data_IF_182551305486
#
_entry.id   IF_182551305486
#
_cell.length_a   1.000
_cell.length_b   1.000
_cell.length_c   1.000
_cell.angle_alpha   90.00
_cell.angle_beta   90.00
_cell.angle_gamma   90.00
#
_symmetry.space_group_name_H-M   'P 1'
#
loop_
_entity.id
_entity.type
_entity.pdbx_description
1 polymer ?
#
# COMPACT_ATOMS: atom_id res chain seq x y z
N UNK A 1 18.79 21.45 6.13
CA UNK A 1 18.04 20.17 6.48
C UNK A 1 16.61 20.52 5.82
N UNK A 2 16.02 20.14 4.86
CA UNK A 2 14.41 20.09 4.57
C UNK A 2 13.64 19.36 5.90
N UNK A 3 12.57 19.70 6.29
CA UNK A 3 12.05 19.04 7.44
C UNK A 3 11.00 18.15 6.47
N UNK A 4 11.55 16.56 6.60
CA UNK A 4 10.96 15.57 5.54
C UNK A 4 9.50 15.29 6.62
N UNK A 5 8.56 16.43 5.88
CA UNK A 5 7.25 16.34 5.94
C UNK A 5 6.60 14.59 5.93
N UNK A 6 6.20 13.88 6.93
CA UNK A 6 5.94 12.71 6.85
C UNK A 6 4.82 12.40 5.73
N UNK A 7 5.28 11.21 4.84
CA UNK A 7 4.15 11.01 3.68
C UNK A 7 2.74 10.88 4.16
N UNK A 8 2.08 11.58 3.60
CA UNK A 8 0.34 11.78 3.99
C UNK A 8 0.01 10.36 2.74
N UNK A 9 -0.71 9.79 3.50
CA UNK A 9 -1.39 9.14 2.90
C UNK A 9 -2.49 9.90 1.92
N UNK A 10 -3.12 9.11 1.18
CA UNK A 10 -3.60 9.77 0.00
C UNK A 10 -5.15 9.84 0.88
N UNK A 11 -5.73 10.99 0.29
CA UNK A 11 -7.52 10.76 0.56
C UNK A 11 -7.83 9.50 0.01
N UNK A 12 -8.77 8.91 0.48
CA UNK A 12 -9.14 7.58 0.48
C UNK A 12 -9.86 6.81 1.59
N UNK A 13 -11.03 5.69 1.25
CA UNK A 13 -11.15 4.61 1.71
C UNK A 13 -10.32 3.33 2.15
N UNK A 14 -9.48 3.45 2.96
CA UNK A 14 -8.39 2.36 3.26
C UNK A 14 -9.02 1.42 4.28
N UNK A 15 -9.50 0.42 3.74
CA UNK A 15 -10.37 -1.25 3.86
C UNK A 15 -9.39 -1.44 5.44
N UNK A 16 -8.30 -1.34 5.54
CA UNK A 16 -7.28 -2.12 6.51
C UNK A 16 -6.57 -1.23 7.75
N UNK A 17 -7.39 -0.31 7.87
CA UNK A 17 -7.41 1.26 8.76
C UNK A 17 -8.43 0.84 10.07
N UNK A 18 -9.59 0.56 10.14
CA UNK A 18 -10.55 0.21 10.94
C UNK A 18 -12.03 -1.18 10.88
N UNK A 19 -11.06 -1.94 9.54
CA UNK A 19 -11.81 -2.93 9.74
C UNK A 19 -11.30 -4.62 9.37
N UNK A 20 -11.66 -5.75 9.61
CA UNK A 20 -10.99 -6.95 9.57
C UNK A 20 -11.99 -7.17 8.10
N UNK A 21 -10.94 -8.40 7.13
CA UNK A 21 -11.80 -8.52 6.09
C UNK A 21 -11.24 -10.29 6.12
N UNK A 22 -12.31 -11.21 5.57
CA UNK A 22 -12.22 -12.30 5.47
C UNK A 22 -11.25 -12.15 4.50
N UNK A 23 -10.07 -13.31 4.55
CA UNK A 23 -8.80 -13.33 3.01
C UNK A 23 -9.67 -13.91 2.34
N UNK A 24 -10.64 -14.28 1.90
CA UNK A 24 -11.83 -15.18 0.71
C UNK A 24 -12.17 -13.66 0.34
N UNK A 25 -12.64 -12.40 0.74
CA UNK A 25 -12.71 -11.30 0.51
C UNK A 25 -11.71 -10.28 -0.72
N UNK A 26 -10.49 -11.13 -0.36
CA UNK A 26 -9.40 -10.24 -0.36
C UNK A 26 -8.75 -10.73 -1.71
N UNK A 27 -8.05 -9.66 -2.38
CA UNK A 27 -7.36 -10.02 -3.81
C UNK A 27 -6.37 -8.80 -4.03
N UNK A 28 -4.86 -9.76 -4.68
CA UNK A 28 -4.02 -8.35 -5.02
C UNK A 28 -4.38 -7.50 -6.20
N UNK A 29 -4.73 -6.57 -5.72
CA UNK A 29 -5.18 -5.40 -6.96
C UNK A 29 -4.16 -4.08 -7.70
N UNK A 30 -3.70 -3.63 -8.70
CA UNK A 30 -2.58 -2.67 -9.47
C UNK A 30 -3.42 -1.80 -7.91
N UNK A 31 -2.05 -1.07 -7.11
CA UNK A 31 -2.15 -0.19 -6.21
C UNK A 31 -2.45 1.31 -6.84
N UNK A 32 -3.30 2.36 -6.48
CA UNK A 32 -3.49 3.50 -7.15
C UNK A 32 -1.85 4.10 -7.11
N UNK A 33 -2.11 4.58 -8.42
CA UNK A 33 -0.33 5.60 -8.44
C UNK A 33 0.37 5.93 -7.30
N UNK A 34 -0.96 7.30 -6.71
CA UNK A 34 -0.37 7.90 -5.27
C UNK A 34 -0.14 6.75 -4.33
N UNK A 35 -0.59 5.80 -3.93
CA UNK A 35 -0.62 5.23 -3.37
C UNK A 35 1.22 3.96 -3.58
N UNK A 36 1.12 3.91 -4.71
CA UNK A 36 2.61 3.01 -5.10
C UNK A 36 3.74 4.11 -4.80
N UNK A 37 3.48 5.45 -5.04
CA UNK A 37 4.07 6.49 -4.61
C UNK A 37 4.56 6.47 -3.44
N UNK A 38 3.63 6.74 -2.77
CA UNK A 38 3.72 6.51 -1.21
C UNK A 38 4.44 5.15 -0.37
N UNK A 39 4.38 3.62 -1.42
CA UNK A 39 4.75 2.71 -1.03
C UNK A 39 5.95 2.53 -0.96
N UNK A 40 6.62 2.99 -1.94
CA UNK A 40 8.05 3.63 -2.75
C UNK A 40 8.75 4.26 -1.23
N UNK A 41 8.27 5.51 -0.83
CA UNK A 41 8.38 6.37 -0.26
C UNK A 41 8.74 6.02 1.31
N UNK A 42 7.85 5.13 1.84
CA UNK A 42 7.49 4.22 2.83
C UNK A 42 8.49 3.42 3.20
N UNK A 43 8.74 2.88 2.04
CA UNK A 43 9.36 1.13 1.79
C UNK A 43 11.13 1.82 1.89
N UNK A 44 11.92 3.06 1.32
CA UNK A 44 13.00 3.99 1.53
C UNK A 44 12.79 4.00 3.04
N UNK A 45 12.03 4.63 3.82
CA UNK A 45 11.93 5.61 4.80
C UNK A 45 12.16 4.61 6.16
N UNK A 46 11.78 3.36 5.93
CA UNK A 46 11.48 2.60 6.84
C UNK A 46 12.91 1.17 6.52
N UNK A 47 13.58 1.37 5.93
CA UNK A 47 14.78 0.85 5.08
C UNK A 47 14.64 -0.93 4.69
N UNK A 48 12.92 -0.63 4.65
CA UNK A 48 12.50 -2.15 4.23
C UNK A 48 12.65 -2.69 2.53
N UNK A 49 13.18 -3.18 2.05
CA UNK A 49 13.30 -3.67 0.37
C UNK A 49 11.81 -4.03 0.16
N UNK A 50 11.57 -4.06 -1.08
CA UNK A 50 10.34 -4.42 -1.94
C UNK A 50 11.25 -5.33 -3.05
N UNK A 51 11.29 -6.68 -2.84
CA UNK A 51 11.74 -7.34 -3.54
C UNK A 51 10.75 -8.16 -4.27
N UNK A 52 11.09 -8.48 -5.69
CA UNK A 52 9.90 -8.81 -6.54
C UNK A 52 9.72 -10.26 -6.26
N UNK A 53 8.51 -10.83 -6.68
CA UNK A 53 7.74 -12.24 -6.17
C UNK A 53 7.82 -12.18 -4.49
N UNK A 54 7.83 -11.35 -3.96
CA UNK A 54 7.91 -11.52 -2.22
C UNK A 54 6.86 -10.87 -2.13
N UNK A 55 5.43 -11.14 -1.04
CA UNK A 55 4.82 -9.84 -0.51
C UNK A 55 5.78 -9.53 0.61
N UNK A 56 5.43 -8.16 0.28
CA UNK A 56 6.05 -7.32 2.24
C UNK A 56 4.74 -6.29 2.48
N UNK A 57 5.02 -6.59 4.07
CA UNK A 57 3.82 -6.15 4.90
C UNK A 57 4.84 -4.92 5.06
N UNK A 58 4.29 -3.66 4.63
CA UNK A 58 4.80 -2.20 4.81
C UNK A 58 4.02 -1.87 5.84
N UNK A 59 4.81 -0.71 6.85
CA UNK A 59 3.83 0.18 7.66
C UNK A 59 4.17 1.46 7.35
N UNK A 60 2.96 2.13 6.83
CA UNK A 60 2.78 3.41 6.63
C UNK A 60 2.33 4.49 7.64
N UNK A 61 3.38 5.76 7.89
CA UNK A 61 2.92 6.62 8.58
C UNK A 61 2.44 7.60 9.13
N UNK A 62 1.50 8.39 8.87
CA UNK A 62 1.07 9.47 8.54
C UNK A 62 0.77 10.36 9.77
N UNK A 63 0.37 11.34 9.86
CA UNK A 63 -0.33 12.09 11.09
C UNK A 63 -1.71 12.12 11.44
N UNK A 64 -2.95 11.55 9.92
CA UNK A 64 -3.85 11.10 10.22
C UNK A 64 -4.25 9.73 10.51
N UNK A 65 -3.29 8.94 10.31
CA UNK A 65 -2.90 7.39 10.37
C UNK A 65 -1.69 6.82 10.76
N UNK A 66 -1.61 6.85 12.05
CA UNK A 66 -0.51 6.61 12.75
C UNK A 66 0.45 4.60 12.74
N UNK A 67 -0.56 4.15 12.21
CA UNK A 67 -0.06 2.28 12.21
C UNK A 67 -1.32 2.10 10.82
N UNK A 68 -1.20 2.77 9.52
CA UNK A 68 -1.47 1.75 8.92
C UNK A 68 -0.78 1.28 8.34
N UNK A 69 -1.51 -0.27 7.73
CA UNK A 69 -0.48 -1.68 7.18
C UNK A 69 -0.92 -1.80 5.82
N UNK A 70 -0.32 -2.03 5.29
CA UNK A 70 -0.52 -2.16 3.46
C UNK A 70 0.14 -4.09 3.49
N UNK A 71 -0.13 -5.23 2.84
CA UNK A 71 0.54 -5.79 2.33
C UNK A 71 0.65 -5.76 0.89
N UNK A 72 1.59 -5.51 0.49
CA UNK A 72 2.24 -5.22 -1.13
C UNK A 72 2.74 -6.53 -2.00
N UNK A 73 2.17 -6.28 -3.01
CA UNK A 73 3.21 -7.26 -3.89
C UNK A 73 3.87 -6.80 -5.39
N UNK A 74 4.84 -7.17 -5.86
CA UNK A 74 5.41 -6.44 -6.69
C UNK A 74 5.93 -7.74 -7.56
N UNK A 75 5.02 -8.39 -8.72
CA UNK A 75 5.26 -9.27 -9.41
C UNK A 75 5.96 -9.22 -10.24
N UNK A 76 6.84 -9.78 -11.10
CA UNK A 76 7.83 -9.84 -12.23
C UNK A 76 6.75 -9.89 -13.46
N UNK A 77 7.70 -9.27 -14.38
CA UNK A 77 7.07 -8.50 -15.51
C UNK A 77 6.07 -7.57 -15.93
N UNK A 78 5.99 -6.58 -14.67
CA UNK A 78 4.97 -5.42 -14.36
C UNK A 78 5.72 -4.58 -13.74
N UNK A 79 5.43 -3.23 -14.14
CA UNK A 79 6.09 -2.10 -13.36
C UNK A 79 5.47 -1.81 -12.25
N UNK A 80 4.30 -2.32 -12.04
CA UNK A 80 3.18 -1.92 -11.47
C UNK A 80 3.56 -2.77 -9.64
N UNK A 81 3.47 -2.00 -8.68
CA UNK A 81 3.34 -2.61 -7.05
C UNK A 81 1.60 -3.02 -7.28
N UNK A 82 1.39 -4.12 -6.49
CA UNK A 82 -0.20 -4.62 -6.44
C UNK A 82 -0.37 -4.05 -4.38
N UNK A 83 -1.47 -4.02 -4.08
CA UNK A 83 -1.63 -3.83 -2.96
C UNK A 83 -2.72 -4.72 -2.70
N UNK A 84 -2.91 -5.62 -1.68
CA UNK A 84 -3.67 -6.66 -1.14
C UNK A 84 -5.49 -5.73 -0.62
N UNK A 85 -6.23 -5.30 -1.10
CA UNK A 85 -7.21 -5.20 -0.64
C UNK A 85 -9.06 -6.24 -0.94
N UNK A 86 -9.51 -5.60 -0.28
CA UNK A 86 -11.25 -6.04 -0.61
C UNK A 86 -11.71 -6.03 -2.03
N UNK A 87 -12.24 -7.07 -2.63
CA UNK A 87 -12.77 -7.90 -3.70
C UNK A 87 -13.11 -6.42 -4.60
N UNK A 88 -14.36 -5.57 -3.63
CA UNK A 88 -15.07 -4.97 -4.18
C UNK A 88 -13.93 -3.75 -4.51
N UNK A 89 -12.57 -3.28 -3.99
CA UNK A 89 -12.10 -2.24 -4.54
C UNK A 89 -11.88 -2.04 -5.67
N UNK A 90 -11.52 -3.93 -6.99
CA UNK A 90 -10.90 -4.52 -8.08
C UNK A 90 -11.72 -3.75 -9.08
N UNK A 91 -12.65 -3.62 -8.75
CA UNK A 91 -13.70 -2.41 -9.91
C UNK A 91 -13.29 -1.05 -9.93
N UNK A 92 -11.84 -0.88 -10.55
CA UNK A 92 -11.21 0.58 -10.87
C UNK A 92 -10.44 0.54 -12.27
N UNK A 93 -11.08 0.00 -13.32
CA UNK A 93 -10.21 0.70 -14.69
C UNK A 93 -11.51 0.73 -15.03
N UNK A 94 -12.50 0.98 -15.82
CA UNK A 94 -13.17 1.35 -16.81
C UNK A 94 -12.76 2.77 -17.56
#
# INVERSE_FOLDING_TARGET
MKLNEAPVLPEGDYPFIDRTYPLSEMSFIEAPHELEVLFKAQAERNETAIIRDDPVLLNCKSDAWPEARFLIYWPYGTERIFMLAPKRFAQGRA
#
